data_IF_342020022761
#
_entry.id   IF_342020022761
#
_cell.length_a   1.000
_cell.length_b   1.000
_cell.length_c   1.000
_cell.angle_alpha   90.00
_cell.angle_beta   90.00
_cell.angle_gamma   90.00
#
_symmetry.space_group_name_H-M   'P 1'
#
loop_
_entity.id
_entity.type
_entity.pdbx_description
1 polymer ?
2 branched ?
3 non-polymer ?
4 non-polymer ?
5 non-polymer ?
6 water ?
#
# COMPACT_ATOMS: atom_id res chain seq x y z
N UNK A 1 7.32 -22.41 33.55
CA UNK A 1 8.14 -23.22 32.63
C UNK A 1 9.61 -22.85 32.68
N UNK A 2 10.45 -23.81 33.01
CA UNK A 2 11.90 -23.59 33.06
C UNK A 2 12.53 -23.43 31.68
N UNK A 3 11.78 -23.76 30.63
CA UNK A 3 12.26 -23.57 29.25
C UNK A 3 11.63 -22.33 28.60
N UNK A 4 10.83 -21.60 29.36
CA UNK A 4 10.07 -20.48 28.83
C UNK A 4 10.31 -19.20 29.61
N UNK A 5 11.33 -18.43 29.22
CA UNK A 5 11.61 -17.13 29.84
C UNK A 5 10.59 -16.08 29.39
N UNK A 6 10.17 -15.24 30.32
CA UNK A 6 9.15 -14.22 30.04
C UNK A 6 7.91 -14.41 30.92
N UNK A 7 6.78 -13.78 30.55
CA UNK A 7 6.56 -12.98 29.34
C UNK A 7 7.27 -11.64 29.32
N UNK A 8 7.62 -11.20 28.12
CA UNK A 8 8.24 -9.90 27.91
C UNK A 8 7.24 -9.04 27.16
N UNK A 9 7.30 -7.73 27.38
CA UNK A 9 6.34 -6.82 26.77
C UNK A 9 6.80 -6.39 25.36
N UNK A 10 5.86 -5.93 24.51
CA UNK A 10 6.25 -5.41 23.20
C UNK A 10 7.43 -4.44 23.32
N UNK A 11 8.46 -4.67 22.51
CA UNK A 11 9.70 -3.91 22.60
C UNK A 11 10.46 -3.97 21.26
N UNK A 12 11.44 -3.09 21.09
CA UNK A 12 12.35 -3.13 19.96
C UNK A 12 13.69 -3.62 20.49
N UNK A 13 14.20 -4.68 19.88
CA UNK A 13 15.41 -5.33 20.39
C UNK A 13 16.12 -6.10 19.29
N UNK A 14 17.39 -6.38 19.53
CA UNK A 14 18.21 -7.18 18.63
C UNK A 14 18.38 -8.56 19.25
N UNK A 15 17.49 -9.52 18.89
CA UNK A 15 17.49 -10.83 19.54
C UNK A 15 18.84 -11.54 19.39
N UNK A 16 19.26 -12.30 20.41
CA UNK A 16 20.48 -13.09 20.26
C UNK A 16 20.24 -14.30 19.36
N UNK A 17 21.27 -14.76 18.67
CA UNK A 17 21.15 -15.90 17.76
C UNK A 17 20.90 -17.21 18.51
N UNK A 18 20.32 -18.20 17.81
CA UNK A 18 20.01 -19.52 18.39
C UNK A 18 18.96 -19.51 19.51
N UNK A 19 18.16 -18.44 19.57
CA UNK A 19 17.05 -18.37 20.52
C UNK A 19 15.74 -18.20 19.76
N UNK A 20 14.76 -19.05 20.04
CA UNK A 20 13.44 -18.86 19.49
C UNK A 20 12.71 -17.77 20.27
N UNK A 21 12.09 -16.87 19.53
CA UNK A 21 11.27 -15.84 20.11
C UNK A 21 9.84 -16.33 19.95
N UNK A 22 9.22 -16.75 21.06
CA UNK A 22 7.87 -17.27 21.02
C UNK A 22 6.86 -16.15 21.25
N UNK A 23 6.03 -15.90 20.23
CA UNK A 23 5.12 -14.77 20.20
C UNK A 23 3.68 -15.17 20.56
N UNK A 24 3.04 -14.36 21.40
CA UNK A 24 1.68 -14.64 21.85
C UNK A 24 0.71 -13.49 21.58
N UNK A 25 0.33 -13.29 20.31
CA UNK A 25 -0.55 -12.17 19.96
C UNK A 25 -2.00 -12.43 20.35
N UNK A 26 -2.82 -11.38 20.37
CA UNK A 26 -4.22 -11.52 20.78
C UNK A 26 -5.19 -11.17 19.66
N UNK A 27 -4.89 -10.12 18.91
CA UNK A 27 -5.76 -9.65 17.83
C UNK A 27 -5.07 -9.68 16.48
N UNK A 28 -5.84 -9.57 15.40
CA UNK A 28 -5.27 -9.49 14.06
C UNK A 28 -4.40 -8.24 13.89
N UNK A 29 -3.36 -8.35 13.06
CA UNK A 29 -2.49 -7.22 12.76
C UNK A 29 -1.04 -7.64 12.66
N UNK A 30 -0.15 -6.68 12.84
CA UNK A 30 1.29 -6.94 12.77
C UNK A 30 1.75 -7.57 14.09
N UNK A 31 2.35 -8.75 14.01
CA UNK A 31 2.86 -9.48 15.16
C UNK A 31 4.26 -8.99 15.50
N UNK A 32 5.12 -9.01 14.48
CA UNK A 32 6.53 -8.69 14.62
C UNK A 32 7.05 -8.18 13.29
N UNK A 33 8.03 -7.29 13.34
CA UNK A 33 8.76 -6.81 12.16
C UNK A 33 10.26 -6.75 12.48
N UNK A 34 11.09 -6.89 11.45
CA UNK A 34 12.53 -6.91 11.61
C UNK A 34 13.22 -6.55 10.31
N UNK A 35 14.42 -5.98 10.43
CA UNK A 35 15.20 -5.61 9.26
C UNK A 35 16.69 -5.55 9.54
N UNK A 36 17.48 -5.71 8.48
CA UNK A 36 18.92 -5.49 8.53
C UNK A 36 19.28 -4.13 7.92
N UNK A 37 18.26 -3.39 7.50
CA UNK A 37 18.39 -2.03 6.96
C UNK A 37 19.19 -1.97 5.65
N UNK A 38 19.30 -3.10 4.97
CA UNK A 38 20.07 -3.22 3.74
C UNK A 38 19.25 -3.87 2.62
N UNK A 39 18.77 -5.09 2.86
CA UNK A 39 18.16 -5.88 1.80
C UNK A 39 17.11 -6.88 2.28
N UNK A 40 16.65 -6.72 3.52
CA UNK A 40 15.57 -7.54 4.03
C UNK A 40 14.73 -6.73 5.00
N UNK A 41 13.45 -6.60 4.66
CA UNK A 41 12.44 -6.11 5.58
C UNK A 41 11.37 -7.18 5.70
N UNK A 42 11.33 -7.80 6.88
CA UNK A 42 10.46 -8.93 7.16
C UNK A 42 9.49 -8.62 8.30
N UNK A 43 8.24 -8.97 8.11
CA UNK A 43 7.25 -8.90 9.18
C UNK A 43 6.43 -10.16 9.19
N UNK A 44 5.69 -10.37 10.27
CA UNK A 44 4.67 -11.38 10.32
C UNK A 44 3.35 -10.69 10.68
N UNK A 45 2.31 -10.99 9.92
CA UNK A 45 0.97 -10.49 10.19
C UNK A 45 0.08 -11.64 10.65
N UNK A 46 -1.00 -11.31 11.36
CA UNK A 46 -1.93 -12.31 11.87
C UNK A 46 -3.32 -12.05 11.33
N UNK A 47 -3.95 -13.11 10.82
CA UNK A 47 -5.29 -13.02 10.26
C UNK A 47 -6.20 -13.97 11.02
N UNK A 48 -7.30 -13.42 11.53
CA UNK A 48 -8.29 -14.20 12.28
C UNK A 48 -8.98 -15.19 11.34
N UNK A 49 -9.71 -16.18 11.89
CA UNK A 49 -10.41 -17.14 11.03
C UNK A 49 -11.53 -16.47 10.22
N UNK A 50 -11.94 -17.12 9.13
CA UNK A 50 -13.05 -16.64 8.30
C UNK A 50 -12.85 -15.25 7.66
N UNK A 51 -11.79 -15.11 6.88
CA UNK A 51 -11.51 -13.88 6.17
C UNK A 51 -11.38 -14.19 4.67
N UNK A 52 -12.41 -13.84 3.91
CA UNK A 52 -12.39 -14.01 2.45
C UNK A 52 -11.43 -12.98 1.87
N UNK A 53 -10.78 -13.33 0.75
CA UNK A 53 -9.78 -12.45 0.11
C UNK A 53 -10.18 -10.98 0.16
N UNK A 54 -9.29 -10.15 0.71
CA UNK A 54 -9.53 -8.72 0.90
C UNK A 54 -8.23 -7.96 1.06
N UNK A 55 -8.24 -6.69 0.65
CA UNK A 55 -7.13 -5.79 0.93
C UNK A 55 -7.22 -5.27 2.36
N UNK A 56 -6.12 -5.43 3.10
CA UNK A 56 -6.04 -4.88 4.45
C UNK A 56 -4.83 -4.00 4.61
N UNK A 57 -4.96 -2.97 5.42
CA UNK A 57 -3.85 -2.05 5.69
C UNK A 57 -3.12 -2.45 6.97
N UNK A 58 -1.80 -2.55 6.86
CA UNK A 58 -0.95 -2.87 8.00
C UNK A 58 0.09 -1.78 8.15
N UNK A 59 0.40 -1.45 9.40
CA UNK A 59 1.48 -0.52 9.72
C UNK A 59 2.80 -1.29 9.80
N UNK A 60 3.62 -1.14 8.75
CA UNK A 60 4.89 -1.87 8.66
C UNK A 60 6.05 -0.90 8.55
N UNK A 61 6.95 -0.93 9.53
CA UNK A 61 8.09 0.00 9.62
C UNK A 61 7.64 1.46 9.49
N UNK A 62 6.54 1.79 10.17
CA UNK A 62 6.05 3.16 10.24
C UNK A 62 5.26 3.68 9.04
N UNK A 63 4.83 2.81 8.14
CA UNK A 63 3.99 3.26 7.02
C UNK A 63 2.83 2.31 6.70
N UNK A 64 1.80 2.85 6.08
CA UNK A 64 0.61 2.08 5.70
C UNK A 64 0.90 1.22 4.48
N UNK A 65 0.80 -0.09 4.65
CA UNK A 65 1.03 -1.03 3.58
C UNK A 65 -0.24 -1.82 3.34
N UNK A 66 -0.70 -1.85 2.10
CA UNK A 66 -1.91 -2.58 1.75
C UNK A 66 -1.57 -3.94 1.15
N UNK A 67 -2.12 -4.99 1.77
CA UNK A 67 -1.86 -6.36 1.37
C UNK A 67 -3.14 -7.14 1.15
N UNK A 68 -3.12 -8.00 0.13
CA UNK A 68 -4.24 -8.89 -0.16
C UNK A 68 -4.11 -10.19 0.61
N UNK A 69 -4.99 -10.38 1.58
CA UNK A 69 -4.88 -11.48 2.53
C UNK A 69 -6.17 -12.30 2.58
N UNK A 70 -6.06 -13.52 3.10
CA UNK A 70 -7.22 -14.37 3.31
C UNK A 70 -6.95 -15.42 4.38
N UNK A 71 -7.99 -15.78 5.12
CA UNK A 71 -7.94 -16.94 5.99
C UNK A 71 -9.21 -17.75 5.76
N UNK A 72 -9.07 -18.83 5.00
CA UNK A 72 -10.16 -19.77 4.68
C UNK A 72 -10.67 -20.45 5.95
N UNK A 73 -9.73 -20.89 6.78
CA UNK A 73 -10.01 -21.64 8.01
C UNK A 73 -11.14 -21.05 8.86
N UNK A 74 -11.84 -21.94 9.55
CA UNK A 74 -12.87 -21.55 10.50
C UNK A 74 -12.36 -21.66 11.93
N UNK A 75 -11.40 -22.57 12.15
CA UNK A 75 -10.92 -22.91 13.50
C UNK A 75 -9.49 -22.45 13.79
N UNK A 76 -8.78 -22.02 12.75
CA UNK A 76 -7.37 -21.71 12.88
C UNK A 76 -7.03 -20.29 12.44
N UNK A 77 -6.20 -19.63 13.25
CA UNK A 77 -5.65 -18.31 12.91
C UNK A 77 -4.51 -18.50 11.92
N UNK A 78 -4.21 -17.45 11.14
CA UNK A 78 -3.20 -17.55 10.10
C UNK A 78 -2.08 -16.52 10.26
N UNK A 79 -0.86 -17.01 10.43
CA UNK A 79 0.33 -16.17 10.42
C UNK A 79 0.92 -16.18 9.02
N UNK A 80 1.29 -15.01 8.51
CA UNK A 80 1.90 -14.88 7.19
C UNK A 80 3.16 -14.06 7.32
N UNK A 81 4.26 -14.56 6.75
CA UNK A 81 5.49 -13.78 6.67
C UNK A 81 5.45 -12.93 5.42
N UNK A 82 5.72 -11.64 5.57
CA UNK A 82 5.79 -10.73 4.42
C UNK A 82 7.19 -10.16 4.34
N UNK A 83 7.73 -10.06 3.12
CA UNK A 83 9.12 -9.68 2.94
C UNK A 83 9.37 -8.85 1.69
N UNK A 84 10.18 -7.79 1.85
CA UNK A 84 10.72 -7.03 0.70
C UNK A 84 12.24 -6.95 0.78
N UNK A 85 12.90 -6.77 -0.36
CA UNK A 85 14.36 -6.78 -0.40
C UNK A 85 14.99 -5.42 -0.73
N UNK A 86 14.15 -4.43 -0.98
CA UNK A 86 14.61 -3.07 -1.20
C UNK A 86 13.70 -2.14 -0.41
N UNK A 87 14.20 -0.97 -0.01
CA UNK A 87 13.37 -0.04 0.76
C UNK A 87 12.09 0.36 0.04
N UNK A 88 12.14 0.41 -1.29
CA UNK A 88 11.04 0.96 -2.09
C UNK A 88 10.20 -0.11 -2.82
N UNK A 89 10.53 -1.38 -2.62
CA UNK A 89 9.85 -2.48 -3.31
C UNK A 89 8.55 -2.98 -2.69
N UNK A 90 8.04 -4.07 -3.26
CA UNK A 90 6.82 -4.70 -2.79
C UNK A 90 7.09 -5.86 -1.83
N UNK A 91 6.22 -5.99 -0.83
CA UNK A 91 6.20 -7.16 0.05
C UNK A 91 5.54 -8.32 -0.67
N UNK A 92 6.12 -9.50 -0.54
CA UNK A 92 5.51 -10.74 -1.00
C UNK A 92 5.27 -11.65 0.20
N UNK A 93 4.32 -12.57 0.06
CA UNK A 93 3.86 -13.39 1.18
C UNK A 93 4.45 -14.80 1.17
N UNK A 94 4.92 -15.25 2.33
CA UNK A 94 5.65 -16.51 2.42
C UNK A 94 5.37 -17.22 3.74
N UNK A 95 5.70 -18.50 3.78
CA UNK A 95 5.61 -19.36 4.95
C UNK A 95 4.40 -19.20 5.84
N UNK A 96 3.19 -19.30 5.28
CA UNK A 96 2.03 -19.20 6.19
C UNK A 96 1.96 -20.33 7.23
N UNK A 97 1.48 -19.98 8.43
CA UNK A 97 1.21 -20.97 9.47
C UNK A 97 -0.23 -20.83 9.94
N UNK A 98 -1.00 -21.88 9.72
CA UNK A 98 -2.36 -21.98 10.25
C UNK A 98 -2.30 -22.60 11.63
N UNK A 99 -2.85 -21.90 12.61
CA UNK A 99 -2.57 -22.18 14.01
C UNK A 99 -3.78 -22.16 14.92
N UNK A 100 -3.93 -23.25 15.69
CA UNK A 100 -4.98 -23.33 16.69
C UNK A 100 -4.58 -22.62 18.00
N UNK A 101 -3.36 -22.86 18.52
CA UNK A 101 -2.95 -22.22 19.77
C UNK A 101 -2.70 -20.72 19.68
N UNK A 102 -2.56 -20.21 18.46
CA UNK A 102 -2.29 -18.79 18.20
C UNK A 102 -0.89 -18.36 18.70
N UNK A 103 0.07 -19.26 18.54
CA UNK A 103 1.45 -18.98 18.90
C UNK A 103 2.33 -19.00 17.66
N UNK A 104 3.30 -18.11 17.63
CA UNK A 104 4.27 -18.04 16.55
C UNK A 104 5.67 -17.97 17.12
N UNK A 105 6.67 -18.26 16.30
CA UNK A 105 8.07 -18.12 16.73
C UNK A 105 9.02 -17.70 15.61
N UNK A 106 10.00 -16.86 15.97
CA UNK A 106 11.07 -16.48 15.05
C UNK A 106 12.45 -16.68 15.70
N UNK A 107 13.44 -16.96 14.88
CA UNK A 107 14.80 -17.15 15.34
C UNK A 107 15.83 -16.72 14.30
N UNK A 108 16.88 -16.05 14.75
CA UNK A 108 18.05 -15.72 13.94
C UNK A 108 19.06 -16.85 14.10
N UNK A 109 19.38 -17.52 13.00
CA UNK A 109 20.29 -18.64 13.02
C UNK A 109 20.96 -18.90 11.66
N UNK A 110 22.26 -19.14 11.68
CA UNK A 110 23.03 -19.62 10.54
C UNK A 110 22.70 -18.88 9.22
N UNK A 111 22.88 -17.55 9.22
CA UNK A 111 22.61 -16.74 8.04
C UNK A 111 21.14 -16.47 7.71
N UNK A 112 20.24 -16.93 8.57
CA UNK A 112 18.81 -16.92 8.26
C UNK A 112 17.97 -16.37 9.40
N UNK A 113 16.76 -15.95 9.06
CA UNK A 113 15.68 -15.81 10.01
C UNK A 113 14.70 -16.98 9.82
N UNK A 114 14.56 -17.80 10.85
CA UNK A 114 13.65 -18.93 10.83
C UNK A 114 12.30 -18.54 11.41
N UNK A 115 11.24 -19.06 10.79
CA UNK A 115 9.89 -19.00 11.34
C UNK A 115 9.22 -20.38 11.21
N UNK A 116 8.05 -20.53 11.83
CA UNK A 116 7.27 -21.76 11.68
C UNK A 116 6.27 -21.64 10.52
N UNK A 117 6.00 -22.76 9.86
CA UNK A 117 4.94 -22.81 8.84
C UNK A 117 4.17 -24.13 8.76
N UNK A 118 3.08 -24.12 8.01
CA UNK A 118 2.27 -25.32 7.83
C UNK A 118 0.94 -25.24 8.56
N UNK A 119 0.63 -26.29 9.31
CA UNK A 119 -0.64 -26.42 10.00
C UNK A 119 -0.40 -27.15 11.33
N UNK A 120 -0.74 -26.49 12.44
CA UNK A 120 -0.72 -27.16 13.74
C UNK A 120 -1.80 -28.26 13.72
N UNK A 121 -1.51 -29.43 14.31
CA UNK A 121 -0.34 -29.77 15.13
C UNK A 121 0.83 -30.42 14.40
N UNK A 122 0.94 -30.21 13.08
CA UNK A 122 2.10 -30.72 12.33
C UNK A 122 2.91 -29.59 11.68
N UNK A 123 3.28 -28.58 12.47
CA UNK A 123 4.01 -27.43 11.95
C UNK A 123 5.49 -27.73 11.74
N UNK A 124 6.06 -27.15 10.68
CA UNK A 124 7.48 -27.29 10.36
C UNK A 124 8.15 -25.91 10.38
N UNK A 125 9.45 -25.86 10.12
CA UNK A 125 10.17 -24.59 10.01
C UNK A 125 10.58 -24.25 8.58
N UNK A 126 10.63 -22.96 8.31
CA UNK A 126 11.19 -22.41 7.08
C UNK A 126 12.13 -21.27 7.46
N UNK A 127 12.82 -20.72 6.48
CA UNK A 127 13.80 -19.66 6.77
C UNK A 127 13.88 -18.64 5.65
N UNK A 128 14.46 -17.50 5.99
CA UNK A 128 14.69 -16.41 5.04
C UNK A 128 16.17 -16.04 5.12
N UNK A 129 16.91 -16.39 4.08
CA UNK A 129 18.35 -16.07 3.99
C UNK A 129 18.52 -14.56 4.03
N UNK A 130 19.29 -14.09 5.00
CA UNK A 130 19.38 -12.66 5.32
C UNK A 130 20.84 -12.21 5.45
N UNK A 131 21.24 -11.24 4.62
CA UNK A 131 22.58 -10.65 4.70
C UNK A 131 22.87 -10.17 6.12
N UNK A 132 24.06 -10.49 6.63
CA UNK A 132 24.48 -10.06 7.97
C UNK A 132 23.36 -10.30 8.98
N UNK A 133 22.90 -11.54 9.02
CA UNK A 133 21.69 -11.93 9.76
C UNK A 133 21.67 -11.48 11.22
N UNK A 134 22.80 -11.56 11.94
CA UNK A 134 22.76 -11.27 13.38
C UNK A 134 22.59 -9.78 13.73
N UNK A 135 22.67 -8.92 12.72
CA UNK A 135 22.37 -7.51 12.89
C UNK A 135 20.88 -7.18 12.90
N UNK A 136 20.05 -8.13 12.45
CA UNK A 136 18.60 -7.90 12.34
C UNK A 136 17.99 -7.41 13.66
N UNK A 137 17.40 -6.22 13.60
CA UNK A 137 16.64 -5.67 14.72
C UNK A 137 15.16 -5.92 14.58
N UNK A 138 14.50 -6.19 15.70
CA UNK A 138 13.12 -6.60 15.69
C UNK A 138 12.24 -5.80 16.64
N UNK A 139 11.02 -5.49 16.21
CA UNK A 139 10.00 -4.95 17.08
C UNK A 139 8.87 -5.96 17.20
N UNK A 140 8.68 -6.49 18.41
CA UNK A 140 7.52 -7.31 18.69
C UNK A 140 6.39 -6.39 19.10
N UNK A 141 5.22 -6.59 18.49
CA UNK A 141 4.05 -5.80 18.86
C UNK A 141 3.16 -6.52 19.88
N UNK A 142 3.58 -7.70 20.31
CA UNK A 142 2.84 -8.47 21.30
C UNK A 142 3.78 -9.00 22.37
N UNK A 143 3.21 -9.53 23.47
CA UNK A 143 4.00 -10.21 24.51
C UNK A 143 4.70 -11.43 23.91
N UNK A 144 5.91 -11.71 24.40
CA UNK A 144 6.73 -12.80 23.89
C UNK A 144 7.57 -13.50 24.96
N UNK A 145 8.04 -14.70 24.62
CA UNK A 145 8.89 -15.51 25.48
C UNK A 145 10.18 -15.87 24.74
N UNK A 146 11.18 -16.35 25.49
CA UNK A 146 12.45 -16.80 24.90
C UNK A 146 12.70 -18.27 25.24
N UNK A 147 13.07 -19.05 24.23
CA UNK A 147 13.44 -20.46 24.38
C UNK A 147 14.75 -20.73 23.62
N UNK A 148 15.68 -21.46 24.23
CA UNK A 148 16.91 -21.77 23.48
C UNK A 148 16.62 -22.72 22.30
N UNK A 149 17.50 -22.71 21.31
CA UNK A 149 17.35 -23.55 20.12
C UNK A 149 17.54 -25.03 20.45
N UNK A 150 18.45 -25.31 21.37
CA UNK A 150 18.73 -26.68 21.82
C UNK A 150 17.49 -27.38 22.39
N UNK A 151 16.41 -26.60 22.55
CA UNK A 151 15.13 -27.09 23.04
C UNK A 151 14.04 -26.82 22.02
N UNK A 152 14.44 -26.78 20.74
CA UNK A 152 13.55 -26.50 19.62
C UNK A 152 12.33 -27.40 19.58
N UNK A 153 12.52 -28.69 19.89
CA UNK A 153 11.41 -29.65 19.92
C UNK A 153 10.34 -29.18 20.92
N UNK A 154 10.78 -28.46 21.96
CA UNK A 154 9.86 -27.87 22.95
C UNK A 154 9.17 -26.63 22.38
N UNK A 155 9.92 -25.77 21.70
CA UNK A 155 9.31 -24.65 20.98
C UNK A 155 8.27 -25.16 19.99
N UNK A 156 8.63 -26.22 19.25
CA UNK A 156 7.73 -26.90 18.32
C UNK A 156 6.48 -27.44 19.02
N UNK A 157 6.66 -28.03 20.20
CA UNK A 157 5.54 -28.53 21.00
C UNK A 157 4.59 -27.39 21.40
N UNK A 158 5.17 -26.25 21.81
CA UNK A 158 4.38 -25.07 22.13
C UNK A 158 3.62 -24.53 20.92
N UNK A 159 4.28 -24.55 19.76
CA UNK A 159 3.67 -24.10 18.51
C UNK A 159 2.48 -25.00 18.14
N UNK A 160 2.68 -26.31 18.25
CA UNK A 160 1.66 -27.30 17.90
C UNK A 160 0.50 -27.43 18.91
N UNK A 161 0.81 -27.27 20.19
CA UNK A 161 -0.14 -27.61 21.27
C UNK A 161 -0.44 -26.51 22.28
N UNK A 162 0.30 -25.41 22.21
CA UNK A 162 0.07 -24.28 23.11
C UNK A 162 0.83 -24.41 24.41
N UNK A 163 0.65 -23.41 25.27
CA UNK A 163 1.37 -23.33 26.55
C UNK A 163 0.83 -24.32 27.58
N UNK B 5 -8.36 30.55 -2.74
CA UNK B 5 -9.42 30.29 -1.72
C UNK B 5 -9.94 28.84 -1.75
N UNK B 6 -11.06 28.60 -1.08
CA UNK B 6 -11.65 27.25 -0.98
C UNK B 6 -11.83 26.82 0.46
N UNK B 7 -12.28 25.55 0.69
CA UNK B 7 -12.54 24.47 -0.27
C UNK B 7 -13.95 24.47 -0.88
N UNK B 8 -14.13 23.70 -1.95
CA UNK B 8 -15.37 23.68 -2.73
C UNK B 8 -15.91 22.26 -2.90
N UNK B 9 -17.18 22.14 -3.27
CA UNK B 9 -17.83 20.84 -3.44
C UNK B 9 -17.88 20.36 -4.90
N UNK B 10 -18.07 19.04 -5.12
CA UNK B 10 -18.19 18.49 -6.48
C UNK B 10 -19.09 19.33 -7.39
N UNK B 11 -18.51 19.86 -8.47
CA UNK B 11 -19.24 20.76 -9.36
C UNK B 11 -18.76 20.74 -10.81
N UNK B 12 -19.62 21.22 -11.70
CA UNK B 12 -19.29 21.39 -13.11
C UNK B 12 -19.11 22.87 -13.37
N UNK B 13 -17.90 23.26 -13.76
CA UNK B 13 -17.56 24.66 -13.98
C UNK B 13 -16.54 24.87 -15.10
N UNK B 14 -16.31 26.13 -15.44
CA UNK B 14 -15.27 26.54 -16.38
C UNK B 14 -14.12 27.15 -15.56
N UNK B 15 -13.10 26.34 -15.26
CA UNK B 15 -12.06 26.79 -14.33
C UNK B 15 -11.23 27.92 -14.92
N UNK B 16 -10.94 28.96 -14.11
CA UNK B 16 -10.18 30.11 -14.59
C UNK B 16 -8.76 29.69 -14.95
N UNK B 17 -8.20 30.35 -15.96
CA UNK B 17 -6.86 30.01 -16.45
C UNK B 17 -5.80 30.44 -15.42
N UNK B 18 -4.66 29.75 -15.42
CA UNK B 18 -3.57 30.01 -14.46
C UNK B 18 -3.92 29.73 -12.99
N UNK B 19 -4.91 28.88 -12.77
CA UNK B 19 -5.24 28.41 -11.44
C UNK B 19 -5.21 26.88 -11.38
N UNK B 20 -4.55 26.36 -10.35
CA UNK B 20 -4.53 24.94 -10.08
C UNK B 20 -5.78 24.54 -9.29
N UNK B 21 -6.50 23.54 -9.79
CA UNK B 21 -7.57 22.89 -9.05
C UNK B 21 -6.94 21.75 -8.24
N UNK B 22 -6.78 21.95 -6.94
CA UNK B 22 -6.23 20.92 -6.06
C UNK B 22 -7.33 20.00 -5.57
N UNK B 23 -7.19 18.72 -5.89
CA UNK B 23 -8.27 17.76 -5.71
C UNK B 23 -7.99 16.81 -4.55
N UNK B 24 -8.98 16.67 -3.67
CA UNK B 24 -8.91 15.71 -2.56
C UNK B 24 -9.99 14.64 -2.66
N UNK B 25 -9.76 13.59 -3.46
CA UNK B 25 -10.71 12.49 -3.59
C UNK B 25 -10.74 11.58 -2.35
N UNK B 26 -11.73 10.69 -2.29
CA UNK B 26 -11.86 9.76 -1.17
C UNK B 26 -11.67 8.30 -1.58
N UNK B 27 -12.55 7.79 -2.44
CA UNK B 27 -12.53 6.38 -2.88
C UNK B 27 -12.09 6.24 -4.36
N UNK B 28 -11.85 5.02 -4.81
CA UNK B 28 -11.55 4.76 -6.22
C UNK B 28 -12.65 5.29 -7.13
N UNK B 29 -12.24 5.82 -8.28
CA UNK B 29 -13.18 6.23 -9.31
C UNK B 29 -12.67 7.36 -10.18
N UNK B 30 -13.60 8.04 -10.82
CA UNK B 30 -13.29 9.20 -11.66
C UNK B 30 -13.16 10.41 -10.75
N UNK B 31 -12.03 11.08 -10.85
CA UNK B 31 -11.74 12.21 -9.99
C UNK B 31 -12.29 13.46 -10.64
N UNK B 32 -11.94 13.66 -11.91
CA UNK B 32 -12.23 14.87 -12.64
C UNK B 32 -12.27 14.58 -14.14
N UNK B 33 -13.14 15.29 -14.87
CA UNK B 33 -13.19 15.18 -16.33
C UNK B 33 -13.34 16.55 -16.96
N UNK B 34 -12.77 16.70 -18.15
CA UNK B 34 -12.75 18.00 -18.83
C UNK B 34 -12.68 17.85 -20.34
N UNK B 35 -13.32 18.79 -21.04
CA UNK B 35 -13.33 18.77 -22.50
C UNK B 35 -13.45 20.16 -23.12
N UNK B 36 -12.89 20.32 -24.31
CA UNK B 36 -13.11 21.50 -25.13
C UNK B 36 -14.17 21.22 -26.21
N UNK B 37 -14.74 20.02 -26.15
CA UNK B 37 -15.73 19.54 -27.11
C UNK B 37 -15.26 19.62 -28.57
N UNK B 38 -13.96 19.44 -28.79
CA UNK B 38 -13.35 19.54 -30.12
C UNK B 38 -12.39 18.38 -30.37
N UNK B 39 -11.30 18.34 -29.60
CA UNK B 39 -10.20 17.40 -29.84
C UNK B 39 -9.48 17.00 -28.55
N UNK B 40 -10.14 17.19 -27.41
CA UNK B 40 -9.57 16.76 -26.14
C UNK B 40 -10.65 16.40 -25.13
N UNK B 41 -10.69 15.13 -24.77
CA UNK B 41 -11.50 14.65 -23.67
C UNK B 41 -10.53 14.07 -22.68
N UNK B 42 -10.42 14.71 -21.53
CA UNK B 42 -9.45 14.31 -20.52
C UNK B 42 -10.15 14.04 -19.19
N UNK B 43 -9.90 12.87 -18.63
CA UNK B 43 -10.37 12.54 -17.29
C UNK B 43 -9.24 11.93 -16.47
N UNK B 44 -9.37 11.99 -15.15
CA UNK B 44 -8.43 11.35 -14.25
C UNK B 44 -9.18 10.34 -13.39
N UNK B 45 -8.69 9.11 -13.40
CA UNK B 45 -9.22 8.06 -12.55
C UNK B 45 -8.25 7.76 -11.40
N UNK B 46 -8.80 7.26 -10.30
CA UNK B 46 -8.02 6.98 -9.11
C UNK B 46 -8.14 5.50 -8.77
N UNK B 47 -7.00 4.84 -8.61
CA UNK B 47 -6.97 3.42 -8.30
C UNK B 47 -6.32 3.20 -6.95
N UNK B 48 -7.08 2.57 -6.05
CA UNK B 48 -6.61 2.23 -4.71
C UNK B 48 -5.35 1.36 -4.75
N UNK B 49 -4.54 1.38 -3.66
CA UNK B 49 -3.33 0.54 -3.63
C UNK B 49 -3.63 -0.95 -3.85
N UNK B 50 -2.66 -1.64 -4.46
CA UNK B 50 -2.67 -3.11 -4.57
C UNK B 50 -3.83 -3.66 -5.41
N UNK B 51 -3.82 -3.32 -6.69
CA UNK B 51 -4.85 -3.77 -7.63
C UNK B 51 -4.16 -4.47 -8.78
N UNK B 52 -4.37 -5.77 -8.87
CA UNK B 52 -3.86 -6.58 -9.98
C UNK B 52 -4.59 -6.19 -11.25
N UNK B 53 -3.93 -6.33 -12.39
CA UNK B 53 -4.51 -5.97 -13.70
C UNK B 53 -5.92 -6.53 -13.86
N UNK B 54 -6.88 -5.60 -13.99
CA UNK B 54 -8.30 -5.93 -14.16
C UNK B 54 -8.97 -4.93 -15.08
N UNK B 55 -10.10 -5.32 -15.65
CA UNK B 55 -10.91 -4.41 -16.44
C UNK B 55 -11.94 -3.77 -15.51
N UNK B 56 -11.98 -2.44 -15.52
CA UNK B 56 -12.97 -1.69 -14.75
C UNK B 56 -13.73 -0.77 -15.70
N UNK B 57 -14.99 -0.51 -15.37
CA UNK B 57 -15.84 0.35 -16.19
C UNK B 57 -16.00 1.70 -15.50
N UNK B 58 -15.75 2.76 -16.26
CA UNK B 58 -15.88 4.12 -15.75
C UNK B 58 -16.91 4.89 -16.58
N UNK B 59 -17.58 5.84 -15.94
CA UNK B 59 -18.51 6.72 -16.61
C UNK B 59 -17.82 8.00 -17.06
N UNK B 60 -17.31 7.99 -18.29
CA UNK B 60 -16.53 9.11 -18.82
C UNK B 60 -17.32 9.95 -19.82
N UNK B 61 -17.72 11.14 -19.36
CA UNK B 61 -18.52 12.09 -20.16
C UNK B 61 -19.91 11.53 -20.49
N UNK B 62 -20.00 10.75 -21.56
CA UNK B 62 -21.22 10.06 -21.89
C UNK B 62 -21.11 8.55 -21.73
N UNK B 63 -20.03 8.01 -22.27
CA UNK B 63 -19.87 6.57 -22.47
C UNK B 63 -19.66 5.73 -21.20
N UNK B 64 -19.76 4.41 -21.37
CA UNK B 64 -19.29 3.45 -20.36
C UNK B 64 -18.02 2.87 -20.93
N UNK B 65 -16.89 3.22 -20.33
CA UNK B 65 -15.60 2.87 -20.90
C UNK B 65 -14.93 1.78 -20.07
N UNK B 66 -14.52 0.72 -20.75
CA UNK B 66 -13.82 -0.38 -20.11
C UNK B 66 -12.33 -0.19 -20.33
N UNK B 67 -11.61 -0.12 -19.22
CA UNK B 67 -10.17 0.11 -19.24
C UNK B 67 -9.44 -0.97 -18.46
N UNK B 68 -8.32 -1.42 -19.02
CA UNK B 68 -7.40 -2.30 -18.32
C UNK B 68 -6.55 -1.45 -17.35
N UNK B 69 -6.89 -1.52 -16.07
CA UNK B 69 -6.20 -0.75 -15.05
C UNK B 69 -5.49 -1.62 -14.03
N UNK B 70 -4.58 -1.01 -13.27
CA UNK B 70 -3.80 -1.70 -12.25
C UNK B 70 -3.13 -0.69 -11.31
N UNK B 71 -2.80 -1.15 -10.11
CA UNK B 71 -1.91 -0.42 -9.22
C UNK B 71 -0.99 -1.39 -8.48
N UNK B 72 0.26 -1.43 -8.90
CA UNK B 72 1.27 -2.35 -8.37
C UNK B 72 1.85 -1.89 -7.03
N UNK B 73 1.53 -0.67 -6.62
CA UNK B 73 1.98 -0.13 -5.34
C UNK B 73 1.14 -0.62 -4.17
N UNK B 74 1.82 -0.95 -3.07
CA UNK B 74 1.16 -1.34 -1.82
C UNK B 74 1.06 -0.16 -0.87
N UNK B 75 1.65 0.98 -1.24
CA UNK B 75 1.76 2.11 -0.34
C UNK B 75 1.14 3.40 -0.88
N UNK B 76 0.92 3.43 -2.19
CA UNK B 76 0.48 4.65 -2.85
C UNK B 76 -0.75 4.41 -3.69
N UNK B 77 -1.64 5.41 -3.71
CA UNK B 77 -2.78 5.43 -4.61
C UNK B 77 -2.26 5.85 -5.99
N UNK B 78 -3.02 5.53 -7.03
CA UNK B 78 -2.59 5.82 -8.39
C UNK B 78 -3.63 6.61 -9.16
N UNK B 79 -3.26 7.83 -9.55
CA UNK B 79 -4.08 8.63 -10.47
C UNK B 79 -3.58 8.38 -11.87
N UNK B 80 -4.51 8.25 -12.81
CA UNK B 80 -4.18 8.04 -14.22
C UNK B 80 -5.00 9.02 -15.06
N UNK B 81 -4.33 9.73 -15.97
CA UNK B 81 -5.06 10.57 -16.93
C UNK B 81 -5.52 9.71 -18.09
N UNK B 82 -6.81 9.84 -18.42
CA UNK B 82 -7.40 9.03 -19.48
C UNK B 82 -7.87 9.97 -20.58
N UNK B 83 -7.40 9.76 -21.80
CA UNK B 83 -7.65 10.73 -22.86
C UNK B 83 -7.98 10.15 -24.23
N UNK B 84 -8.86 10.87 -24.94
CA UNK B 84 -9.10 10.65 -26.36
C UNK B 84 -9.10 12.01 -27.06
N UNK B 85 -8.81 12.02 -28.36
CA UNK B 85 -8.65 13.25 -29.12
C UNK B 85 -9.64 13.39 -30.30
N UNK B 86 -10.55 12.43 -30.44
CA UNK B 86 -11.67 12.52 -31.40
C UNK B 86 -12.96 12.05 -30.71
N UNK B 87 -14.14 12.53 -31.17
CA UNK B 87 -15.40 12.15 -30.51
C UNK B 87 -15.61 10.64 -30.38
N UNK B 88 -15.14 9.87 -31.35
CA UNK B 88 -15.33 8.43 -31.33
C UNK B 88 -14.01 7.65 -31.15
N UNK B 89 -12.92 8.37 -30.87
CA UNK B 89 -11.62 7.75 -30.65
C UNK B 89 -11.53 6.98 -29.35
N UNK B 90 -10.52 6.11 -29.27
CA UNK B 90 -10.31 5.30 -28.07
C UNK B 90 -9.58 6.05 -26.95
N UNK B 91 -9.92 5.70 -25.71
CA UNK B 91 -9.28 6.26 -24.52
C UNK B 91 -7.96 5.55 -24.20
N UNK B 92 -6.89 6.32 -24.06
CA UNK B 92 -5.59 5.77 -23.68
C UNK B 92 -5.10 6.40 -22.37
N UNK B 93 -4.20 5.70 -21.70
CA UNK B 93 -3.72 6.12 -20.37
C UNK B 93 -2.42 6.90 -20.44
N UNK B 94 -2.35 8.00 -19.68
CA UNK B 94 -1.18 8.87 -19.67
C UNK B 94 -0.89 9.43 -18.29
N UNK B 95 0.33 9.93 -18.12
CA UNK B 95 0.79 10.63 -16.93
C UNK B 95 0.29 10.11 -15.58
N UNK B 96 0.61 8.83 -15.26
CA UNK B 96 0.26 8.29 -13.95
C UNK B 96 0.99 9.03 -12.84
N UNK B 97 0.29 9.25 -11.73
CA UNK B 97 0.87 9.76 -10.50
C UNK B 97 0.66 8.75 -9.36
N UNK B 98 1.74 8.25 -8.79
CA UNK B 98 1.66 7.43 -7.60
C UNK B 98 1.75 8.35 -6.39
N UNK B 99 0.72 8.30 -5.56
CA UNK B 99 0.52 9.31 -4.55
C UNK B 99 0.26 8.77 -3.15
N UNK B 100 1.03 9.26 -2.20
CA UNK B 100 0.83 8.92 -0.80
C UNK B 100 -0.25 9.82 -0.16
N UNK B 101 -0.21 11.15 -0.39
CA UNK B 101 -1.23 12.02 0.19
C UNK B 101 -2.62 11.85 -0.41
N UNK B 102 -2.71 11.21 -1.58
CA UNK B 102 -3.98 11.04 -2.30
C UNK B 102 -4.54 12.38 -2.85
N UNK B 103 -3.64 13.30 -3.22
CA UNK B 103 -4.04 14.58 -3.79
C UNK B 103 -3.60 14.72 -5.25
N UNK B 104 -4.48 15.32 -6.06
CA UNK B 104 -4.21 15.56 -7.47
C UNK B 104 -4.47 17.04 -7.76
N UNK B 105 -4.04 17.50 -8.93
CA UNK B 105 -4.25 18.89 -9.34
C UNK B 105 -4.25 19.00 -10.86
N UNK B 106 -5.06 19.92 -11.38
CA UNK B 106 -5.14 20.17 -12.82
C UNK B 106 -5.23 21.67 -13.04
N UNK B 107 -4.70 22.15 -14.17
CA UNK B 107 -4.73 23.57 -14.48
C UNK B 107 -4.78 23.85 -15.98
N UNK B 108 -5.63 24.79 -16.36
CA UNK B 108 -5.70 25.29 -17.73
C UNK B 108 -4.73 26.45 -17.86
N UNK B 109 -3.77 26.32 -18.76
CA UNK B 109 -2.73 27.33 -18.95
C UNK B 109 -2.05 27.12 -20.29
N UNK B 110 -1.77 28.24 -20.98
CA UNK B 110 -0.98 28.27 -22.22
C UNK B 110 -1.33 27.15 -23.22
N UNK B 111 -2.59 27.13 -23.65
CA UNK B 111 -3.06 26.17 -24.66
C UNK B 111 -3.07 24.71 -24.24
N UNK B 112 -3.03 24.46 -22.93
CA UNK B 112 -2.88 23.10 -22.40
C UNK B 112 -3.73 22.88 -21.15
N UNK B 113 -3.98 21.60 -20.85
CA UNK B 113 -4.38 21.20 -19.51
C UNK B 113 -3.16 20.51 -18.87
N UNK B 114 -2.74 21.03 -17.73
CA UNK B 114 -1.64 20.48 -16.96
C UNK B 114 -2.17 19.57 -15.85
N UNK B 115 -1.46 18.49 -15.59
CA UNK B 115 -1.69 17.68 -14.39
C UNK B 115 -0.36 17.40 -13.68
N UNK B 116 -0.37 16.46 -12.74
CA UNK B 116 0.87 16.05 -12.08
C UNK B 116 1.17 14.61 -12.44
N UNK B 117 2.45 14.29 -12.57
CA UNK B 117 2.84 12.92 -12.83
C UNK B 117 4.04 12.50 -12.01
N UNK B 118 4.27 11.19 -11.96
CA UNK B 118 5.43 10.65 -11.28
C UNK B 118 5.11 9.99 -9.96
N UNK B 119 6.02 10.17 -9.01
CA UNK B 119 5.90 9.53 -7.71
C UNK B 119 6.21 10.52 -6.61
N UNK B 120 5.24 10.72 -5.72
CA UNK B 120 5.46 11.54 -4.53
C UNK B 120 6.56 10.91 -3.64
N UNK B 121 7.41 11.75 -2.98
CA UNK B 121 7.36 13.23 -2.93
C UNK B 121 8.15 13.95 -4.03
N UNK B 122 8.33 13.31 -5.18
CA UNK B 122 9.07 13.94 -6.28
C UNK B 122 8.23 14.10 -7.55
N UNK B 123 6.96 14.45 -7.37
CA UNK B 123 6.03 14.60 -8.49
C UNK B 123 6.32 15.85 -9.32
N UNK B 124 6.13 15.74 -10.64
CA UNK B 124 6.31 16.88 -11.54
C UNK B 124 5.06 17.13 -12.37
N UNK B 125 5.11 18.17 -13.20
CA UNK B 125 3.98 18.56 -14.04
C UNK B 125 4.13 17.98 -15.43
N UNK B 126 2.99 17.63 -16.02
CA UNK B 126 2.89 17.27 -17.43
C UNK B 126 1.71 18.03 -18.02
N UNK B 127 1.50 17.92 -19.33
CA UNK B 127 0.45 18.70 -19.98
C UNK B 127 -0.15 17.98 -21.17
N UNK B 128 -1.32 18.46 -21.58
CA UNK B 128 -2.04 17.90 -22.73
C UNK B 128 -2.48 19.07 -23.60
N UNK B 129 -1.91 19.16 -24.79
CA UNK B 129 -2.25 20.20 -25.74
C UNK B 129 -3.75 20.20 -26.00
N UNK B 130 -4.38 21.35 -25.79
CA UNK B 130 -5.81 21.48 -25.87
C UNK B 130 -6.18 22.75 -26.66
N UNK B 131 -6.89 22.54 -27.77
CA UNK B 131 -7.33 23.63 -28.64
C UNK B 131 -8.41 24.47 -27.94
N UNK B 132 -8.30 25.80 -28.07
CA UNK B 132 -9.23 26.75 -27.46
C UNK B 132 -9.38 26.45 -25.99
N UNK B 133 -8.22 26.36 -25.33
CA UNK B 133 -8.09 25.75 -24.01
C UNK B 133 -8.97 26.41 -22.95
N UNK B 134 -9.14 27.72 -22.98
CA UNK B 134 -9.93 28.37 -21.93
C UNK B 134 -11.44 28.08 -21.98
N UNK B 135 -11.90 27.52 -23.09
CA UNK B 135 -13.29 27.02 -23.16
C UNK B 135 -13.50 25.72 -22.39
N UNK B 136 -12.41 25.08 -21.93
CA UNK B 136 -12.55 23.78 -21.26
C UNK B 136 -13.45 23.87 -20.03
N UNK B 137 -14.52 23.08 -20.06
CA UNK B 137 -15.38 22.90 -18.90
C UNK B 137 -14.94 21.62 -18.21
N UNK B 138 -14.95 21.65 -16.88
CA UNK B 138 -14.56 20.49 -16.09
C UNK B 138 -15.59 20.18 -15.02
N UNK B 139 -15.74 18.89 -14.75
CA UNK B 139 -16.50 18.40 -13.63
C UNK B 139 -15.53 17.80 -12.62
N UNK B 140 -15.49 18.38 -11.43
CA UNK B 140 -14.78 17.79 -10.31
C UNK B 140 -15.78 16.95 -9.51
N UNK B 141 -15.47 15.66 -9.32
CA UNK B 141 -16.34 14.76 -8.56
C UNK B 141 -16.00 14.74 -7.06
N UNK B 142 -15.05 15.57 -6.65
CA UNK B 142 -14.60 15.59 -5.26
C UNK B 142 -14.33 17.01 -4.78
N UNK B 143 -14.16 17.17 -3.47
CA UNK B 143 -13.84 18.47 -2.88
C UNK B 143 -12.55 19.02 -3.47
N UNK B 144 -12.48 20.33 -3.66
CA UNK B 144 -11.29 20.92 -4.27
C UNK B 144 -10.92 22.32 -3.79
N UNK B 145 -9.69 22.70 -4.10
CA UNK B 145 -9.12 23.99 -3.72
C UNK B 145 -8.62 24.71 -4.98
N UNK B 146 -8.61 26.04 -4.94
CA UNK B 146 -8.11 26.84 -6.06
C UNK B 146 -6.84 27.58 -5.65
N UNK B 147 -5.73 27.26 -6.31
CA UNK B 147 -4.43 27.86 -6.04
C UNK B 147 -3.91 28.56 -7.31
N UNK B 148 -3.43 29.82 -7.19
CA UNK B 148 -2.86 30.54 -8.31
C UNK B 148 -1.55 29.92 -8.81
N UNK B 149 -1.28 30.09 -10.12
CA UNK B 149 -0.08 29.53 -10.74
C UNK B 149 1.22 30.12 -10.19
N UNK B 150 1.15 31.33 -9.63
CA UNK B 150 2.33 31.94 -9.01
C UNK B 150 2.66 31.32 -7.64
N UNK B 151 1.71 30.58 -7.09
CA UNK B 151 1.94 29.76 -5.89
C UNK B 151 1.98 28.25 -6.23
N UNK B 152 2.46 27.93 -7.43
CA UNK B 152 2.55 26.56 -7.92
C UNK B 152 3.50 25.69 -7.08
N UNK B 153 4.59 26.29 -6.61
CA UNK B 153 5.53 25.59 -5.74
C UNK B 153 4.85 25.05 -4.49
N UNK B 154 3.86 25.79 -4.00
CA UNK B 154 3.05 25.36 -2.86
C UNK B 154 2.09 24.22 -3.27
N UNK B 155 1.50 24.33 -4.45
CA UNK B 155 0.66 23.26 -4.98
C UNK B 155 1.47 21.97 -5.11
N UNK B 156 2.67 22.08 -5.67
CA UNK B 156 3.58 20.94 -5.80
C UNK B 156 3.92 20.33 -4.43
N UNK B 157 4.14 21.19 -3.44
CA UNK B 157 4.39 20.75 -2.06
C UNK B 157 3.23 19.94 -1.48
N UNK B 158 2.00 20.39 -1.71
CA UNK B 158 0.79 19.69 -1.23
C UNK B 158 0.60 18.36 -1.96
N UNK B 159 0.93 18.32 -3.25
CA UNK B 159 0.90 17.08 -4.02
C UNK B 159 1.88 16.07 -3.42
N UNK B 160 3.07 16.56 -3.11
CA UNK B 160 4.15 15.71 -2.58
C UNK B 160 4.06 15.35 -1.11
N UNK B 161 3.49 16.23 -0.28
CA UNK B 161 3.55 16.05 1.18
C UNK B 161 2.21 16.10 1.91
N UNK B 162 1.14 16.46 1.21
CA UNK B 162 -0.17 16.54 1.81
C UNK B 162 -0.48 17.94 2.29
N UNK B 163 -1.73 18.15 2.71
CA UNK B 163 -2.16 19.45 3.23
C UNK B 163 -1.50 19.73 4.57
#
# INVERSE_FOLDING_TARGET
GSLLDGPYQPTTFNPPTSYWILLAPTVEGVVIQGTNNIDRWLATILIEPNVQTTNRIYNLFGQQVTLSVENTSQTQWKFIDVSKTTPTGNYTQHGPLFSTPKLYAVMKFSGRIYTYNGTTPNATTGYYSTTNYDTVNMTSFCDFYIIPRNQEEKCTEYINHGL
GSLLDGPYQPTTFNPPTSYWILLAPTVEGVVIQGTNNIDRWLATILIEPNVQTTNRIYNLFGQQVTLSVENTSQTQWKFIDVSKTTPTGNYTQHGPLFSTPKLYAVMKFSGRIYTYNGTTPNATTGYYSTTNYDTVNMTSFCDFYIIPRNQEEKCTEYINHGL
#
